data_IF_424620694122
#
_entry.id   IF_424620694122
#
_cell.length_a   1.000
_cell.length_b   1.000
_cell.length_c   1.000
_cell.angle_alpha   90.00
_cell.angle_beta   90.00
_cell.angle_gamma   90.00
#
_symmetry.space_group_name_H-M   'P 1'
#
loop_
_entity.id
_entity.type
_entity.pdbx_description
1 polymer ?
#
# COMPACT_ATOMS: atom_id res chain seq x y z
N UNK A 1 -15.31 12.23 12.15
CA UNK A 1 -14.90 11.66 10.90
C UNK A 1 -15.52 11.26 9.64
N UNK A 2 -15.70 10.94 8.11
CA UNK A 2 -16.39 10.01 7.94
C UNK A 2 -15.93 9.14 6.87
N UNK A 3 -16.26 7.81 6.68
CA UNK A 3 -15.67 6.99 6.62
C UNK A 3 -15.77 6.81 5.15
N UNK A 4 -16.36 6.66 4.25
CA UNK A 4 -16.58 6.82 3.00
C UNK A 4 -15.50 7.60 2.11
N UNK A 5 -15.60 9.17 2.19
CA UNK A 5 -14.30 9.72 1.56
C UNK A 5 -12.88 9.22 2.24
N UNK A 6 -12.69 9.14 3.70
CA UNK A 6 -11.43 7.84 3.64
C UNK A 6 -11.17 7.12 3.33
N UNK A 7 -12.38 6.27 3.22
CA UNK A 7 -12.06 4.50 2.83
C UNK A 7 -11.18 4.84 1.01
N UNK A 8 -12.19 5.61 0.18
CA UNK A 8 -11.41 5.90 -0.97
C UNK A 8 -10.18 6.68 -0.94
N UNK A 9 -10.12 8.22 -0.53
CA UNK A 9 -9.03 8.43 -0.55
C UNK A 9 -7.39 7.68 -0.29
N UNK A 10 -7.64 7.11 0.98
CA UNK A 10 -6.45 6.23 1.46
C UNK A 10 -6.32 4.95 0.64
N UNK A 11 -7.51 4.77 -0.58
CA UNK A 11 -7.53 3.55 -1.00
C UNK A 11 -6.50 3.52 -2.79
N UNK A 12 -6.92 4.82 -2.75
CA UNK A 12 -6.18 5.62 -4.48
C UNK A 12 -4.84 5.97 -3.71
N UNK A 13 -4.60 6.47 -2.65
CA UNK A 13 -3.53 6.91 -2.27
C UNK A 13 -2.78 5.64 -2.30
N UNK A 14 -3.03 4.81 -1.75
CA UNK A 14 -1.94 3.34 -1.31
C UNK A 14 -1.61 2.65 -2.86
N UNK A 15 -2.88 2.74 -3.72
CA UNK A 15 -2.61 2.56 -5.16
C UNK A 15 -1.79 3.26 -6.25
N UNK A 16 -1.73 4.35 -6.15
CA UNK A 16 -0.57 4.88 -6.28
C UNK A 16 0.62 4.95 -6.33
N UNK A 17 0.38 5.11 -4.73
CA UNK A 17 1.92 4.87 -4.12
C UNK A 17 2.46 3.03 -4.42
N UNK A 18 1.59 2.35 -5.09
CA UNK A 18 2.24 1.03 -5.14
C UNK A 18 2.50 1.36 -6.50
N UNK A 19 2.26 1.66 -7.09
CA UNK A 19 1.95 1.88 -8.85
C UNK A 19 3.57 2.44 -9.45
N UNK A 20 3.75 3.60 -8.06
CA UNK A 20 4.70 4.22 -8.36
C UNK A 20 6.26 3.60 -7.97
N UNK A 21 5.53 2.85 -7.23
CA UNK A 21 6.64 1.58 -6.31
C UNK A 21 7.03 0.45 -7.32
N UNK A 22 5.75 -0.15 -7.59
CA UNK A 22 6.01 -0.96 -9.25
C UNK A 22 7.04 -0.36 -10.57
N UNK A 23 6.96 0.90 -10.66
CA UNK A 23 7.57 1.64 -12.14
C UNK A 23 8.71 1.73 -11.48
N UNK A 24 9.13 1.83 -10.71
CA UNK A 24 10.53 1.97 -10.00
C UNK A 24 11.07 1.38 -10.30
N UNK A 25 10.25 -0.14 -9.76
CA UNK A 25 10.87 -1.64 -9.60
C UNK A 25 11.72 -1.94 -11.04
N UNK A 26 10.89 -1.15 -12.09
CA UNK A 26 10.94 -1.64 -13.58
C UNK A 26 12.00 -0.62 -14.25
N UNK A 27 12.10 0.44 -13.44
CA UNK A 27 12.95 1.57 -13.95
C UNK A 27 14.72 1.23 -13.58
N UNK A 28 14.77 0.49 -12.38
CA UNK A 28 16.11 0.38 -11.92
C UNK A 28 16.15 -1.00 -12.03
N UNK A 29 17.44 -1.41 -12.68
CA UNK A 29 17.90 -2.70 -13.16
C UNK A 29 17.61 -3.29 -11.29
N UNK A 30 17.53 -4.68 -11.64
CA UNK A 30 17.40 -5.98 -10.06
C UNK A 30 18.70 -5.85 -9.76
N UNK A 31 19.80 -5.53 -10.29
CA UNK A 31 21.16 -5.24 -9.70
C UNK A 31 21.26 -3.68 -9.82
N UNK A 32 20.75 -2.20 -8.70
CA UNK A 32 21.01 -1.61 -9.15
C UNK A 32 22.60 -1.22 -8.58
N UNK A 33 23.36 -0.90 -8.92
CA UNK A 33 24.80 -0.55 -8.30
C UNK A 33 24.32 0.88 -7.85
N UNK A 34 24.79 1.19 -7.01
CA UNK A 34 24.57 2.50 -5.86
C UNK A 34 26.08 2.48 -5.32
N UNK A 35 27.25 2.97 -6.86
CA UNK A 35 28.64 2.76 -6.55
C UNK A 35 29.17 1.50 -6.69
N UNK A 36 30.07 1.00 -6.03
CA UNK A 36 30.51 -0.69 -5.80
C UNK A 36 29.76 -1.60 -4.92
N UNK A 37 28.56 -1.02 -4.19
CA UNK A 37 27.86 -2.01 -3.14
C UNK A 37 26.27 -2.19 -3.82
N UNK A 38 26.33 -3.56 -3.80
CA UNK A 38 25.47 -4.50 -3.68
C UNK A 38 23.87 -4.31 -3.52
N UNK A 39 23.68 -3.21 -3.39
CA UNK A 39 21.72 -3.18 -2.78
C UNK A 39 20.92 -3.70 -2.93
N UNK A 40 20.39 -5.58 -2.47
CA UNK A 40 18.85 -5.68 -2.77
C UNK A 40 18.16 -4.72 -2.65
N UNK A 41 17.77 -3.79 -3.54
CA UNK A 41 16.46 -3.11 -3.49
C UNK A 41 15.37 -4.24 -3.63
N UNK A 42 15.20 -5.44 -3.37
CA UNK A 42 14.40 -6.68 -3.61
C UNK A 42 13.33 -6.45 -2.37
N UNK A 43 12.57 -5.02 -2.90
CA UNK A 43 11.34 -4.88 -1.84
C UNK A 43 10.13 -5.62 -2.08
N UNK A 44 10.51 -6.89 -3.20
CA UNK A 44 9.37 -7.51 -3.52
C UNK A 44 9.26 -8.87 -3.17
N UNK A 45 10.07 -9.73 -2.21
CA UNK A 45 10.09 -10.73 -1.29
C UNK A 45 9.59 -10.18 -0.23
N UNK A 46 9.27 -9.32 0.60
CA UNK A 46 8.01 -8.91 1.54
C UNK A 46 6.50 -8.84 0.85
N UNK A 47 6.24 -8.54 -0.18
CA UNK A 47 4.75 -8.40 -1.01
C UNK A 47 4.19 -9.68 -1.38
N UNK A 48 4.89 -10.57 -1.50
CA UNK A 48 4.16 -11.67 -1.99
C UNK A 48 3.93 -12.42 -0.24
N UNK A 49 4.21 -12.03 0.49
CA UNK A 49 4.38 -12.35 2.11
C UNK A 49 2.63 -11.86 2.42
N UNK A 50 2.98 -10.63 2.37
CA UNK A 50 1.69 -9.82 2.68
C UNK A 50 0.55 -9.70 1.68
N UNK A 51 0.58 -10.07 0.37
CA UNK A 51 -0.51 -10.30 -1.18
C UNK A 51 -0.15 -11.24 -1.73
N UNK A 52 -1.57 -12.67 -0.82
CA UNK A 52 -1.27 -14.11 -1.73
C UNK A 52 -1.88 -13.77 -3.29
N UNK A 53 -1.29 -14.51 -4.21
CA UNK A 53 -1.29 -14.60 -5.44
C UNK A 53 -1.03 -13.38 -6.09
N UNK A 54 -0.37 -12.65 -5.81
CA UNK A 54 1.04 -11.74 -6.16
C UNK A 54 2.48 -12.09 -7.10
N UNK A 55 2.50 -11.67 -7.92
CA UNK A 55 3.12 -12.09 -8.83
C UNK A 55 4.03 -10.47 -9.55
N UNK A 56 4.55 -11.04 -10.16
CA UNK A 56 5.91 -10.18 -10.98
C UNK A 56 5.39 -10.31 -12.48
N UNK A 57 4.17 -9.72 -12.58
CA UNK A 57 3.31 -9.85 -14.41
C UNK A 57 2.18 -9.05 -14.08
N UNK A 58 1.16 -8.80 -15.31
CA UNK A 58 0.38 -7.77 -15.49
C UNK A 58 -0.52 -7.82 -14.26
N UNK A 59 -0.85 -9.51 -14.27
CA UNK A 59 -1.87 -9.92 -13.16
C UNK A 59 -1.69 -9.92 -12.11
N UNK A 60 -0.60 -9.98 -11.81
CA UNK A 60 0.06 -9.52 -10.21
C UNK A 60 -0.32 -8.02 -9.72
N UNK A 61 0.18 -6.98 -10.93
CA UNK A 61 -0.30 -5.58 -10.80
C UNK A 61 -1.59 -5.70 -10.11
N UNK A 62 -2.43 -5.92 -10.73
CA UNK A 62 -4.12 -6.08 -10.54
C UNK A 62 -4.33 -6.73 -9.35
N UNK A 63 -3.48 -7.64 -9.27
CA UNK A 63 -3.99 -7.90 -7.53
C UNK A 63 -3.52 -7.49 -6.86
N UNK A 64 -1.75 -6.63 -6.51
CA UNK A 64 -1.77 -5.57 -6.06
C UNK A 64 -2.47 -4.58 -5.76
N UNK A 65 -3.24 -4.00 -7.39
CA UNK A 65 -3.80 -2.81 -7.02
C UNK A 65 -4.96 -3.06 -5.78
N UNK A 66 -5.66 -4.62 -6.00
CA UNK A 66 -6.82 -5.05 -5.59
C UNK A 66 -6.45 -4.94 -3.91
N UNK A 67 -5.43 -5.43 -3.72
CA UNK A 67 -4.84 -5.49 -2.08
C UNK A 67 -4.78 -4.00 -1.80
N UNK A 68 -4.27 -3.37 -2.56
CA UNK A 68 -3.59 -1.80 -2.19
C UNK A 68 -5.45 -1.20 -1.61
N UNK A 69 -5.86 -1.49 -2.27
CA UNK A 69 -7.23 -0.82 -2.20
C UNK A 69 -8.28 -1.28 -0.99
N UNK A 70 -7.85 -2.93 -0.45
CA UNK A 70 -8.46 -3.36 0.12
C UNK A 70 -7.60 -2.88 1.77
N UNK A 71 -6.93 -2.39 1.87
CA UNK A 71 -5.66 -1.91 2.83
C UNK A 71 -6.57 -0.71 3.28
N UNK A 72 -6.90 0.16 1.89
CA UNK A 72 -7.08 1.64 1.80
C UNK A 72 -8.51 1.69 3.25
N UNK A 73 -9.19 0.65 2.45
CA UNK A 73 -10.50 0.43 3.53
C UNK A 73 -10.76 0.01 4.55
N UNK A 74 -9.80 -1.20 4.86
CA UNK A 74 -9.13 -1.87 6.03
C UNK A 74 -9.13 -0.42 6.75
N UNK A 75 -7.94 -0.05 6.67
CA UNK A 75 -7.32 1.03 7.35
C UNK A 75 -8.52 2.07 7.93
N UNK A 76 -9.21 2.29 7.07
CA UNK A 76 -10.89 3.64 7.16
C UNK A 76 -11.79 3.20 8.22
N UNK A 77 -12.13 1.65 7.91
CA UNK A 77 -13.05 1.20 8.60
C UNK A 77 -12.25 0.40 9.92
N UNK A 78 -11.04 0.45 10.27
CA UNK A 78 -10.50 0.33 12.03
C UNK A 78 -10.42 1.67 12.35
N UNK A 79 -9.65 2.74 11.52
CA UNK A 79 -8.90 4.10 11.77
C UNK A 79 -10.54 5.18 12.37
N UNK A 80 -11.48 5.25 11.31
CA UNK A 80 -12.38 6.06 11.84
C UNK A 80 -13.30 5.69 13.24
N UNK A 81 -13.51 4.68 13.26
CA UNK A 81 -13.63 4.19 14.80
C UNK A 81 -13.61 4.87 16.02
N UNK A 82 -12.05 4.45 15.77
CA UNK A 82 -11.06 4.52 16.53
C UNK A 82 -10.61 5.72 16.75
N UNK A 83 -10.88 6.97 15.77
CA UNK A 83 -10.78 8.47 15.95
C UNK A 83 -12.04 8.90 16.45
N UNK A 84 -13.46 8.49 15.93
CA UNK A 84 -14.49 8.66 16.76
C UNK A 84 -14.67 8.66 18.23
N UNK A 85 -14.06 7.47 18.65
CA UNK A 85 -14.13 7.00 20.36
C UNK A 85 -13.13 7.75 21.32
N UNK A 86 -11.86 8.28 20.35
CA UNK A 86 -10.87 8.83 21.66
C UNK A 86 -11.65 10.59 21.67
N UNK A 87 -11.97 10.87 20.25
CA UNK A 87 -12.45 12.59 19.73
C UNK A 87 -13.65 12.70 20.12
N UNK A 88 -14.34 11.78 20.88
CA UNK A 88 -15.78 12.29 21.76
C UNK A 88 -15.43 13.01 22.95
N UNK A 89 -15.17 14.37 22.81
CA UNK A 89 -15.57 15.29 23.56
C UNK A 89 -16.28 14.62 24.73
N UNK A 90 -15.47 14.94 26.29
CA UNK A 90 -15.84 14.07 27.55
C UNK A 90 -17.83 14.85 27.53
N UNK A 91 -18.79 14.60 28.38
CA UNK A 91 -19.52 15.21 29.35
C UNK A 91 -18.84 16.01 29.79
N UNK A 92 -19.07 17.42 29.89
CA UNK A 92 -18.57 18.46 30.88
C UNK A 92 -19.94 18.71 31.93
#
# INVERSE_FOLDING_TARGET
MKIVPLGHALSLFLAITFTLCMLWGLTVPMHAMMGNTQVNMHMHQGWAAFMPGFHWSIAGYLVGLAWAYAYGWYTALLFVPLYNFFNKKSPA
#
